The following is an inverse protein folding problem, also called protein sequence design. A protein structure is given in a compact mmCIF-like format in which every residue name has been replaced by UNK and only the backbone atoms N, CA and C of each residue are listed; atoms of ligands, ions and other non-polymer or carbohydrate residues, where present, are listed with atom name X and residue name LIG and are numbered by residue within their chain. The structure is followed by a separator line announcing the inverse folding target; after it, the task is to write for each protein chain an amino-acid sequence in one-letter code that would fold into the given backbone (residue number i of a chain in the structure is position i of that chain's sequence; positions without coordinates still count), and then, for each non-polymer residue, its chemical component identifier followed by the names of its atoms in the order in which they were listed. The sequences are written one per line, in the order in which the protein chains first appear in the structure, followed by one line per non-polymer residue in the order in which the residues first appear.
data_IF_251982315863
#
_entry.id   IF_251982315863
#
_cell.length_a   1.000
_cell.length_b   1.000
_cell.length_c   1.000
_cell.angle_alpha   90.00
_cell.angle_beta   90.00
_cell.angle_gamma   90.00
#
_symmetry.space_group_name_H-M   'P 1'
#
loop_
_entity.id
_entity.type
_entity.pdbx_description
1 polymer ?
#
# COMPACT_ATOMS: atom_id res chain seq x y z
N UNK A 1 -0.84 -67.06 54.49
CA UNK A 1 -1.44 -66.85 53.51
C UNK A 1 -1.52 -65.34 52.63
N UNK A 2 -1.46 -64.56 53.30
CA UNK A 2 -1.29 -63.04 52.75
C UNK A 2 -1.12 -62.16 51.97
N UNK A 3 0.64 -62.62 51.91
CA UNK A 3 1.13 -61.53 51.03
C UNK A 3 1.16 -61.78 49.60
N UNK A 4 0.56 -62.69 49.18
CA UNK A 4 0.16 -62.67 47.44
C UNK A 4 -0.83 -62.30 46.68
N UNK A 5 -1.71 -61.34 47.90
CA UNK A 5 -2.44 -61.20 47.17
C UNK A 5 -2.49 -59.47 46.82
N UNK A 6 -1.28 -58.29 47.50
CA UNK A 6 -1.15 -57.30 46.98
C UNK A 6 -0.15 -57.30 45.83
N UNK A 7 0.77 -57.88 45.45
CA UNK A 7 1.44 -58.24 44.75
C UNK A 7 0.92 -57.85 42.96
N UNK A 8 0.16 -58.93 42.78
CA UNK A 8 -1.26 -59.02 41.98
C UNK A 8 -1.55 -58.14 41.58
N UNK A 9 -2.46 -57.58 42.22
CA UNK A 9 -3.18 -55.96 42.31
C UNK A 9 -2.41 -55.03 41.44
N UNK A 10 -1.11 -54.69 41.92
CA UNK A 10 -0.26 -53.19 41.18
C UNK A 10 0.27 -53.85 40.06
N UNK A 11 0.79 -55.27 39.80
CA UNK A 11 1.01 -55.07 38.43
C UNK A 11 -0.25 -55.11 37.52
N UNK A 12 -1.41 -55.84 37.70
CA UNK A 12 -2.81 -55.29 36.53
C UNK A 12 -3.25 -53.91 36.43
N UNK A 13 -2.97 -53.30 37.70
CA UNK A 13 -3.10 -51.12 37.60
C UNK A 13 -1.78 -50.85 36.68
N UNK A 14 -0.88 -50.81 36.83
CA UNK A 14 0.36 -50.98 36.36
C UNK A 14 0.36 -50.90 34.62
N UNK A 15 -0.01 -52.57 33.91
CA UNK A 15 -0.39 -52.63 32.10
C UNK A 15 -1.33 -52.04 31.89
N UNK A 16 -2.53 -51.88 32.66
CA UNK A 16 -3.82 -50.98 31.96
C UNK A 16 -3.32 -49.76 31.98
N UNK A 17 -2.62 -49.07 32.74
CA UNK A 17 -2.05 -47.35 32.41
C UNK A 17 -1.00 -47.75 31.43
N UNK A 18 -0.54 -48.57 31.18
CA UNK A 18 0.43 -48.39 30.25
C UNK A 18 -0.32 -48.83 28.93
N UNK A 19 -1.22 -49.30 29.18
CA UNK A 19 -1.69 -49.50 27.42
C UNK A 19 -2.63 -48.43 27.22
N UNK A 20 -3.65 -47.42 28.17
CA UNK A 20 -4.10 -45.88 27.59
C UNK A 20 -2.80 -45.62 27.39
N UNK A 21 -1.98 -45.08 28.24
CA UNK A 21 -0.96 -44.55 27.89
C UNK A 21 -0.27 -44.94 26.95
N UNK A 22 -0.14 -45.92 25.91
CA UNK A 22 0.59 -46.53 24.20
C UNK A 22 -0.55 -45.71 23.71
N UNK A 23 -2.11 -45.99 23.33
CA UNK A 23 -3.20 -45.85 23.12
C UNK A 23 -3.32 -44.55 22.76
N UNK A 24 -3.32 -43.56 23.55
CA UNK A 24 -3.18 -42.06 23.91
C UNK A 24 -2.15 -41.44 22.77
N UNK A 25 -1.22 -41.97 23.30
CA UNK A 25 0.58 -41.68 22.25
C UNK A 25 0.18 -41.91 20.68
N UNK A 26 -0.38 -43.10 20.61
CA UNK A 26 -0.55 -44.08 18.99
C UNK A 26 -1.79 -42.37 18.79
N UNK A 27 -2.10 -42.52 19.00
CA UNK A 27 -3.98 -41.42 18.68
C UNK A 27 -3.36 -39.94 18.40
N UNK A 28 -2.43 -39.43 19.39
CA UNK A 28 -1.91 -37.92 19.65
C UNK A 28 -0.74 -38.27 18.41
N UNK A 29 -0.17 -39.47 18.17
CA UNK A 29 1.19 -39.72 16.50
C UNK A 29 0.63 -39.69 15.25
N UNK A 30 -0.75 -40.57 15.34
CA UNK A 30 -1.90 -40.48 14.14
C UNK A 30 -2.24 -39.03 14.10
N UNK A 31 -2.48 -38.10 15.15
CA UNK A 31 -3.51 -36.53 14.57
C UNK A 31 -2.61 -35.95 14.78
N UNK A 32 -1.64 -35.65 14.98
CA UNK A 32 -0.75 -34.99 14.65
C UNK A 32 0.10 -35.04 13.07
N UNK A 33 -0.11 -36.04 12.75
CA UNK A 33 0.45 -36.99 11.55
C UNK A 33 -0.70 -36.10 10.38
N UNK A 34 -1.83 -36.64 10.81
CA UNK A 34 -3.34 -35.77 9.80
C UNK A 34 -3.26 -34.33 9.84
N UNK A 35 -3.08 -33.81 11.02
CA UNK A 35 -2.99 -32.04 10.94
C UNK A 35 -1.81 -31.99 10.26
N UNK A 36 -0.27 -32.37 10.36
CA UNK A 36 0.74 -32.49 9.16
C UNK A 36 0.25 -32.55 8.08
N UNK A 37 -0.50 -33.22 7.59
CA UNK A 37 -0.62 -33.95 6.57
C UNK A 37 -1.97 -33.15 5.61
N UNK A 38 -2.61 -32.54 6.53
CA UNK A 38 -3.91 -31.62 6.41
C UNK A 38 -3.18 -30.42 5.97
N UNK A 39 -1.80 -30.12 6.43
CA UNK A 39 -1.50 -28.97 7.01
C UNK A 39 -0.63 -28.47 5.76
N UNK A 40 0.28 -29.78 5.57
CA UNK A 40 0.60 -29.41 4.64
C UNK A 40 0.09 -29.55 3.27
N UNK A 41 -0.74 -30.54 2.86
CA UNK A 41 -1.91 -30.23 2.09
C UNK A 41 -2.39 -29.18 1.59
N UNK A 42 -2.94 -28.73 2.68
CA UNK A 42 -3.64 -27.43 2.54
C UNK A 42 -2.55 -26.31 2.26
N UNK A 43 -1.64 -26.32 1.89
CA UNK A 43 -0.56 -25.40 2.04
C UNK A 43 -0.08 -25.75 0.12
N UNK A 44 0.00 -27.28 0.00
CA UNK A 44 0.31 -27.69 -1.14
C UNK A 44 -0.68 -27.83 -2.06
N UNK A 45 -1.90 -27.61 -1.52
CA UNK A 45 -3.50 -27.11 -2.29
C UNK A 45 -3.50 -25.96 -2.66
N UNK A 46 -3.30 -24.76 -1.79
CA UNK A 46 -2.99 -23.22 -2.04
C UNK A 46 -2.35 -22.85 -2.79
N UNK A 47 -0.61 -23.53 -2.72
CA UNK A 47 0.90 -23.45 -3.74
C UNK A 47 0.10 -23.84 -5.33
N UNK A 48 -0.62 -25.13 -5.30
CA UNK A 48 -1.09 -26.08 -6.80
C UNK A 48 -1.80 -24.91 -7.20
N UNK A 49 -3.13 -24.30 -6.44
CA UNK A 49 -3.87 -23.55 -6.71
C UNK A 49 -3.57 -22.18 -6.87
N UNK A 50 -2.64 -21.43 -6.58
CA UNK A 50 -1.56 -20.41 -6.91
C UNK A 50 -0.72 -20.65 -8.18
N UNK A 51 -0.37 -22.18 -8.49
CA UNK A 51 0.52 -22.12 -9.90
C UNK A 51 -0.44 -22.58 -10.60
N UNK A 52 -1.33 -23.00 -10.96
CA UNK A 52 -2.32 -23.28 -11.83
C UNK A 52 -3.13 -21.75 -11.78
N UNK A 53 -3.36 -21.34 -11.15
CA UNK A 53 -4.83 -20.20 -11.77
C UNK A 53 -3.62 -18.84 -12.58
N UNK A 54 -2.58 -18.72 -12.08
CA UNK A 54 -1.36 -17.72 -12.20
C UNK A 54 -1.54 -17.60 -13.76
N UNK A 55 -0.97 -18.90 -14.56
CA UNK A 55 -1.21 -18.85 -15.80
C UNK A 55 -2.06 -18.58 -16.47
N UNK A 56 -3.83 -19.15 -15.63
CA UNK A 56 -4.33 -18.74 -16.77
C UNK A 56 -4.87 -17.39 -16.73
N UNK A 57 -4.49 -16.43 -15.53
CA UNK A 57 -4.77 -15.52 -15.23
C UNK A 57 -4.30 -14.55 -16.45
N UNK A 58 -2.56 -15.00 -16.70
CA UNK A 58 -1.39 -14.24 -17.61
C UNK A 58 -2.27 -14.83 -18.82
N UNK A 59 -2.34 -15.79 -19.37
CA UNK A 59 -3.16 -15.73 -20.52
C UNK A 59 -4.17 -15.49 -20.63
N UNK A 60 -5.26 -15.05 -20.54
CA UNK A 60 -5.98 -14.47 -20.62
C UNK A 60 -6.19 -13.06 -20.71
N UNK A 61 -5.05 -12.34 -20.37
CA UNK A 61 -4.65 -10.95 -19.59
C UNK A 61 -3.64 -10.89 -21.66
N UNK A 62 -2.92 -11.66 -21.66
CA UNK A 62 -2.30 -11.65 -23.28
C UNK A 62 -2.76 -11.64 -24.24
N UNK A 63 -3.72 -12.50 -24.34
CA UNK A 63 -5.17 -12.54 -25.09
C UNK A 63 -6.23 -11.28 -25.66
N UNK A 64 -6.70 -10.61 -24.45
CA UNK A 64 -6.86 -9.75 -24.32
C UNK A 64 -6.41 -8.26 -24.75
N UNK A 65 -5.00 -8.48 -24.47
CA UNK A 65 -4.00 -6.96 -24.96
C UNK A 65 -4.06 -7.77 -26.85
N UNK A 66 -3.59 -8.84 -27.78
CA UNK A 66 -3.80 -9.41 -28.72
C UNK A 66 -4.34 -9.09 -29.55
N UNK A 67 -5.72 -9.07 -28.81
CA UNK A 67 -7.15 -8.50 -29.26
C UNK A 67 -7.57 -7.38 -29.52
N UNK A 68 -6.65 -6.34 -28.91
CA UNK A 68 -6.82 -4.69 -28.64
C UNK A 68 -8.20 -4.41 -27.96
N UNK A 69 -8.62 -5.42 -26.85
CA UNK A 69 -9.43 -5.31 -25.84
C UNK A 69 -9.11 -5.46 -24.29
N UNK A 70 -8.34 -4.62 -24.56
CA UNK A 70 -7.95 -3.46 -23.35
C UNK A 70 -8.45 -2.83 -23.08
N UNK A 71 -9.96 -2.58 -23.09
CA UNK A 71 -11.23 -1.27 -23.12
C UNK A 71 -11.33 -0.93 -22.29
N UNK A 72 -11.94 0.59 -22.03
CA UNK A 72 -12.31 1.78 -20.82
C UNK A 72 -12.52 0.53 -19.88
N UNK A 73 -12.09 1.19 -18.66
CA UNK A 73 -12.60 2.00 -17.53
C UNK A 73 -13.32 1.06 -16.13
N UNK A 74 -13.45 -0.69 -16.94
CA UNK A 74 -14.21 -0.69 -15.58
C UNK A 74 -13.21 -1.35 -14.52
N UNK A 75 -13.45 -1.10 -13.07
CA UNK A 75 -12.67 -1.62 -11.97
C UNK A 75 -12.38 -3.09 -11.72
N UNK A 76 -13.22 -4.08 -12.10
CA UNK A 76 -12.77 -5.11 -12.17
C UNK A 76 -11.63 -5.39 -13.12
N UNK A 77 -11.58 -5.19 -14.59
CA UNK A 77 -10.76 -4.84 -15.72
C UNK A 77 -9.73 -4.54 -14.82
N UNK A 78 -9.26 -3.80 -14.49
CA UNK A 78 -7.99 -3.43 -13.84
C UNK A 78 -7.65 -4.21 -12.42
N UNK A 79 -8.45 -4.84 -11.87
CA UNK A 79 -8.14 -5.95 -11.00
C UNK A 79 -7.47 -6.93 -11.60
N UNK A 80 -8.19 -8.05 -12.40
CA UNK A 80 -8.01 -8.70 -12.91
C UNK A 80 -6.83 -8.61 -13.63
N UNK A 81 -6.22 -7.56 -14.16
CA UNK A 81 -5.06 -7.15 -14.58
C UNK A 81 -3.98 -6.88 -13.74
N UNK A 82 -3.85 -6.33 -12.59
CA UNK A 82 -3.26 -6.35 -11.73
C UNK A 82 -2.43 -7.65 -10.93
N UNK A 83 -3.59 -8.50 -11.03
CA UNK A 83 -3.73 -9.76 -10.50
C UNK A 83 -2.88 -10.70 -11.55
N UNK A 84 -2.82 -10.64 -12.72
CA UNK A 84 -2.23 -11.63 -14.07
C UNK A 84 -0.82 -10.59 -14.01
N UNK A 85 -0.71 -8.98 -13.83
CA UNK A 85 0.77 -8.70 -13.52
C UNK A 85 1.75 -8.83 -12.90
N UNK A 86 0.90 -9.43 -11.08
CA UNK A 86 1.79 -10.09 -10.22
C UNK A 86 2.03 -11.35 -10.44
N UNK A 87 1.62 -11.91 -11.25
CA UNK A 87 1.60 -13.13 -11.91
C UNK A 87 2.91 -13.45 -12.86
N UNK A 88 2.83 -12.19 -13.41
CA UNK A 88 3.84 -12.21 -14.80
C UNK A 88 4.99 -11.69 -14.16
N UNK A 89 5.35 -11.06 -13.28
CA UNK A 89 6.30 -10.36 -12.41
C UNK A 89 6.52 -11.83 -11.62
N UNK A 90 5.75 -12.09 -10.89
CA UNK A 90 7.07 -13.74 -10.45
C UNK A 90 6.99 -14.60 -11.15
N UNK A 91 6.59 -14.81 -12.14
CA UNK A 91 6.66 -15.40 -13.37
C UNK A 91 8.23 -15.20 -14.28
N UNK A 92 8.93 -14.37 -13.84
CA UNK A 92 9.87 -13.27 -14.56
C UNK A 92 9.76 -12.65 -15.68
N UNK A 93 8.43 -12.71 -16.40
CA UNK A 93 7.40 -12.07 -17.38
C UNK A 93 7.55 -10.76 -17.59
N UNK A 94 8.95 -10.03 -16.96
CA UNK A 94 9.31 -8.49 -16.79
C UNK A 94 8.80 -7.66 -17.99
N UNK A 95 9.29 -8.10 -19.47
CA UNK A 95 8.97 -7.02 -20.40
C UNK A 95 7.78 -7.34 -21.04
N UNK A 96 7.05 -8.11 -20.41
CA UNK A 96 5.50 -8.64 -20.69
C UNK A 96 5.00 -7.55 -20.06
N UNK A 97 5.17 -7.63 -18.50
CA UNK A 97 4.62 -6.82 -17.31
C UNK A 97 4.57 -5.63 -17.65
N UNK A 98 5.99 -4.90 -18.08
CA UNK A 98 6.07 -3.69 -18.60
C UNK A 98 5.53 -3.23 -19.77
N UNK A 99 4.92 -3.61 -20.67
CA UNK A 99 4.53 -3.58 -21.92
C UNK A 99 2.64 -3.17 -21.59
N UNK A 100 2.66 -4.36 -21.11
CA UNK A 100 1.24 -4.35 -20.46
C UNK A 100 0.66 -3.05 -19.70
N UNK A 101 1.60 -2.92 -18.15
CA UNK A 101 2.06 -2.16 -17.56
C UNK A 101 1.34 -0.15 -18.00
N UNK A 102 2.05 0.01 -18.62
CA UNK A 102 2.53 0.86 -19.42
C UNK A 102 1.00 1.37 -20.76
N UNK A 103 0.44 -0.07 -20.92
CA UNK A 103 -0.74 0.53 -22.00
C UNK A 103 -1.86 0.66 -20.81
N UNK A 104 -1.86 -0.08 -19.16
CA UNK A 104 -3.10 0.39 -18.56
C UNK A 104 -2.80 1.46 -18.50
N UNK A 105 -1.53 2.57 -17.90
CA UNK A 105 -1.36 3.59 -16.97
C UNK A 105 -1.47 4.68 -18.31
N UNK A 106 -1.76 4.48 -19.90
CA UNK A 106 -2.40 5.41 -20.81
C UNK A 106 -3.91 5.45 -20.89
N UNK A 107 -4.28 4.20 -20.16
CA UNK A 107 -5.69 4.20 -20.33
C UNK A 107 -6.33 5.25 -19.01
N UNK A 108 -5.77 4.37 -17.59
CA UNK A 108 -6.07 4.66 -16.07
C UNK A 108 -4.77 5.53 -15.72
N UNK A 109 -4.43 6.91 -16.12
CA UNK A 109 -3.39 7.25 -15.66
C UNK A 109 -3.06 7.51 -14.21
N UNK A 110 -4.95 7.57 -13.36
CA UNK A 110 -4.64 7.67 -11.59
C UNK A 110 -4.32 6.20 -11.05
N UNK A 111 -4.52 4.95 -11.89
CA UNK A 111 -4.37 3.67 -11.52
C UNK A 111 -2.98 3.34 -10.58
N UNK A 112 -2.86 4.12 -9.26
CA UNK A 112 -2.28 4.01 -8.50
C UNK A 112 -1.22 2.59 -8.35
N UNK A 113 -1.84 1.97 -8.55
CA UNK A 113 -1.84 0.61 -8.31
C UNK A 113 -0.48 -0.11 -9.52
N UNK A 114 -1.40 0.20 -10.68
CA UNK A 114 -0.24 0.05 -12.16
C UNK A 114 1.27 0.60 -11.94
N UNK A 115 1.55 1.47 -11.20
CA UNK A 115 2.91 2.63 -11.24
C UNK A 115 3.53 0.95 -10.62
N UNK A 116 3.17 0.71 -9.69
CA UNK A 116 4.31 -0.06 -9.01
C UNK A 116 4.31 -1.55 -9.64
N UNK A 117 3.28 -2.27 -10.23
CA UNK A 117 4.56 -2.99 -11.15
C UNK A 117 4.41 -2.78 -12.72
N UNK A 118 5.09 -1.42 -13.03
CA UNK A 118 5.73 -1.09 -13.78
C UNK A 118 6.71 -0.61 -13.23
N UNK A 119 7.02 -0.67 -11.85
CA UNK A 119 8.15 -0.48 -11.26
C UNK A 119 8.91 -1.88 -11.00
N UNK A 120 8.33 -2.62 -10.94
CA UNK A 120 9.01 -4.07 -10.60
C UNK A 120 9.05 -4.83 -11.37
N UNK A 121 8.54 -4.09 -12.68
CA UNK A 121 9.10 -5.50 -14.33
C UNK A 121 10.04 -4.43 -14.22
N UNK A 122 10.35 -2.95 -14.41
CA UNK A 122 11.30 -2.36 -14.92
C UNK A 122 12.63 -2.63 -13.91
N UNK A 123 12.33 -3.42 -12.50
CA UNK A 123 13.60 -3.47 -11.88
C UNK A 123 13.64 -5.04 -12.02
N UNK A 124 13.14 -6.07 -12.48
CA UNK A 124 13.26 -7.32 -13.24
C UNK A 124 13.72 -7.09 -14.11
N UNK A 125 13.84 -6.28 -15.46
CA UNK A 125 14.41 -5.84 -16.45
C UNK A 125 15.91 -5.04 -16.16
N UNK A 126 16.10 -4.87 -15.08
CA UNK A 126 17.39 -3.98 -14.49
C UNK A 126 17.50 -2.47 -15.30
N UNK A 127 16.27 -2.13 -15.62
CA UNK A 127 16.40 -0.72 -15.81
C UNK A 127 16.12 -0.04 -14.68
N UNK A 128 17.13 0.56 -14.14
CA UNK A 128 16.98 1.11 -12.60
C UNK A 128 16.60 2.52 -12.72
N UNK A 129 17.14 2.91 -13.76
CA UNK A 129 16.99 4.71 -14.13
C UNK A 129 15.75 4.55 -14.31
N UNK A 130 15.01 4.02 -15.64
CA UNK A 130 13.52 3.85 -15.61
C UNK A 130 12.41 3.82 -14.46
N UNK A 131 13.26 2.89 -13.73
CA UNK A 131 12.09 2.67 -12.66
C UNK A 131 12.06 3.79 -11.48
N UNK A 132 13.22 4.46 -11.14
CA UNK A 132 13.17 5.72 -10.47
C UNK A 132 12.28 6.76 -11.18
N UNK A 133 12.44 6.97 -12.67
CA UNK A 133 11.50 8.34 -12.88
C UNK A 133 10.11 7.90 -12.57
N UNK A 134 9.72 6.55 -12.36
CA UNK A 134 8.17 5.98 -12.59
C UNK A 134 8.04 6.23 -10.78
N UNK A 135 9.28 5.94 -10.29
CA UNK A 135 9.01 6.14 -8.53
C UNK A 135 8.76 7.53 -8.49
N UNK A 136 9.34 8.83 -9.09
CA UNK A 136 9.48 10.39 -8.77
C UNK A 136 7.96 10.39 -9.06
N UNK A 137 7.71 10.54 -10.16
CA UNK A 137 6.84 10.70 -10.89
C UNK A 137 5.30 10.38 -9.91
N UNK A 138 5.67 8.96 -9.56
CA UNK A 138 4.26 8.33 -8.85
C UNK A 138 4.37 8.98 -7.54
N UNK A 139 5.22 9.29 -6.78
CA UNK A 139 5.68 10.25 -5.31
C UNK A 139 5.18 11.66 -5.58
N UNK A 140 5.41 12.58 -6.71
CA UNK A 140 4.89 13.70 -7.07
C UNK A 140 3.58 13.73 -7.43
N UNK A 141 3.07 12.91 -7.66
CA UNK A 141 1.30 12.77 -7.87
C UNK A 141 0.94 12.68 -6.43
N UNK A 142 1.29 11.26 -5.77
CA UNK A 142 0.78 11.13 -5.05
C UNK A 142 0.66 11.97 -3.65
N UNK A 143 1.88 13.15 -3.51
CA UNK A 143 1.61 13.90 -2.55
C UNK A 143 0.46 14.91 -2.75
N UNK A 144 0.28 15.01 -3.81
CA UNK A 144 -1.16 15.85 -3.85
C UNK A 144 -2.62 15.17 -3.45
N UNK A 145 -2.50 13.70 -3.03
CA UNK A 145 -3.71 12.98 -2.47
C UNK A 145 -3.71 11.80 -1.40
N UNK A 146 -2.14 11.94 -0.99
CA UNK A 146 -2.13 10.98 0.37
C UNK A 146 -1.19 11.61 1.07
N UNK A 147 -1.46 11.49 2.99
CA UNK A 147 -0.38 11.96 3.73
C UNK A 147 0.74 11.95 3.08
N UNK A 148 1.51 13.06 3.96
CA UNK A 148 3.27 13.37 3.47
C UNK A 148 3.59 12.31 4.19
N UNK A 149 3.68 11.49 5.16
CA UNK A 149 4.05 10.17 5.76
C UNK A 149 3.69 9.31 4.86
N UNK A 150 2.84 9.20 4.51
CA UNK A 150 2.37 7.54 3.59
C UNK A 150 3.48 7.38 2.42
N UNK A 151 3.48 8.83 1.99
CA UNK A 151 4.32 9.18 0.22
C UNK A 151 5.67 9.18 0.65
N UNK A 152 6.17 9.75 1.58
CA UNK A 152 7.45 9.52 1.82
C UNK A 152 8.30 8.06 2.31
N UNK A 153 7.27 7.38 3.46
CA UNK A 153 7.78 5.97 3.28
C UNK A 153 7.69 4.94 2.17
N UNK A 154 6.38 5.17 1.58
CA UNK A 154 6.81 4.17 0.26
C UNK A 154 7.61 5.05 -1.03
N UNK A 155 7.98 5.98 -0.81
CA UNK A 155 8.89 6.38 -2.23
C UNK A 155 10.27 5.99 -1.54
N UNK A 156 10.78 6.55 0.14
CA UNK A 156 12.11 6.31 0.08
C UNK A 156 12.18 4.64 0.39
N UNK A 157 11.18 3.37 0.91
CA UNK A 157 11.19 2.04 0.66
C UNK A 157 11.66 1.40 -1.08
N UNK A 158 11.13 2.25 -1.91
CA UNK A 158 11.63 1.78 -3.12
C UNK A 158 12.65 2.57 -3.51
N UNK A 159 13.05 3.97 -2.98
CA UNK A 159 14.19 4.23 -3.62
C UNK A 159 15.22 3.53 -3.35
N UNK A 160 15.59 3.61 -2.23
CA UNK A 160 16.69 3.13 -1.34
C UNK A 160 16.84 1.09 -1.87
N UNK A 161 16.20 0.64 -2.04
CA UNK A 161 16.60 -0.59 -2.70
C UNK A 161 17.40 -0.80 -4.30
N UNK A 162 17.00 0.83 -4.97
CA UNK A 162 17.88 0.90 -6.29
C UNK A 162 18.81 2.19 -6.52
N UNK A 163 18.97 2.71 -5.47
CA UNK A 163 19.95 4.30 -5.45
C UNK A 163 21.07 3.55 -5.55
N UNK A 164 21.95 2.99 -5.37
CA UNK A 164 23.00 2.55 -5.88
C UNK A 164 23.27 1.58 -7.30
N UNK A 165 22.46 1.71 -7.62
CA UNK A 165 22.32 0.96 -9.57
C UNK A 165 22.18 2.39 -9.90
N UNK A 166 21.54 3.05 -9.45
CA UNK A 166 21.11 4.63 -10.78
C UNK A 166 22.72 4.64 -11.41
N UNK A 167 22.01 5.97 -12.44
CA UNK A 167 23.44 6.24 -13.07
C UNK A 167 23.69 7.67 -12.06
N UNK A 168 25.19 7.90 -12.41
CA UNK A 168 25.21 9.44 -11.50
C UNK A 168 24.00 10.45 -12.11
N UNK A 169 23.39 10.85 -12.83
CA UNK A 169 22.81 11.69 -12.65
C UNK A 169 21.47 11.25 -12.49
N UNK A 170 20.44 10.61 -12.52
CA UNK A 170 19.28 9.70 -12.07
C UNK A 170 19.82 9.78 -10.84
N UNK A 171 20.99 9.23 -9.95
CA UNK A 171 21.18 9.34 -8.17
C UNK A 171 20.87 11.06 -8.02
N UNK A 172 21.43 11.95 -8.56
CA UNK A 172 21.61 13.43 -8.09
C UNK A 172 20.09 13.52 -8.09
N UNK A 173 19.15 12.86 -9.01
CA UNK A 173 17.89 13.47 -9.22
C UNK A 173 16.86 13.06 -7.92
N UNK A 174 16.90 11.35 -8.17
CA UNK A 174 16.55 10.97 -6.91
C UNK A 174 16.95 11.35 -5.71
N UNK A 175 18.15 12.29 -5.12
CA UNK A 175 18.66 12.28 -3.53
C UNK A 175 17.67 13.90 -3.68
N UNK A 176 18.23 14.83 -5.01
CA UNK A 176 17.23 15.73 -4.50
C UNK A 176 15.77 15.69 -4.51
N UNK A 177 15.24 14.90 -4.97
CA UNK A 177 13.21 15.07 -4.90
C UNK A 177 13.48 14.12 -3.20
N UNK A 178 14.05 13.34 -2.69
CA UNK A 178 14.20 12.76 -1.22
C UNK A 178 14.25 14.21 -0.40
N UNK A 179 15.56 14.94 -1.17
CA UNK A 179 15.37 16.03 -0.30
C UNK A 179 14.20 17.34 0.31
N UNK A 180 13.50 17.22 -1.15
CA UNK A 180 12.44 18.19 -1.43
C UNK A 180 11.38 17.55 -0.20
N UNK A 181 11.18 16.11 -0.34
CA UNK A 181 10.01 15.39 0.51
C UNK A 181 10.89 15.93 1.98
N UNK A 182 11.61 15.51 2.37
CA UNK A 182 11.94 15.83 3.87
C UNK A 182 11.57 17.35 3.92
N UNK A 183 12.46 18.37 3.28
CA UNK A 183 12.18 19.33 3.57
C UNK A 183 10.57 20.26 3.82
N UNK A 184 9.78 19.37 2.75
CA UNK A 184 8.43 19.53 2.91
C UNK A 184 7.72 19.03 4.12
N UNK A 185 8.44 18.06 5.06
CA UNK A 185 8.01 17.36 5.85
C UNK A 185 8.57 17.97 7.29
N UNK A 186 9.84 18.82 7.51
CA UNK A 186 10.06 19.72 8.28
C UNK A 186 8.89 21.14 8.23
N UNK A 187 8.31 21.53 7.26
CA UNK A 187 7.77 22.92 7.17
C UNK A 187 6.52 21.95 7.57
N UNK A 188 5.87 21.19 7.03
CA UNK A 188 3.99 20.52 7.48
C UNK A 188 4.51 20.62 9.36
N UNK A 189 5.47 19.57 9.91
CA UNK A 189 5.72 19.57 10.80
C UNK A 189 5.84 21.01 11.92
N UNK A 190 6.33 22.01 11.12
CA UNK A 190 6.46 23.41 11.52
C UNK A 190 5.00 24.08 12.04
N UNK A 191 4.47 24.01 10.69
CA UNK A 191 3.33 24.86 10.13
C UNK A 191 2.12 23.97 11.33
N UNK A 192 1.93 22.43 11.40
CA UNK A 192 1.09 21.77 12.14
C UNK A 192 1.69 21.75 13.50
N UNK A 193 2.08 22.60 14.21
CA UNK A 193 2.95 23.16 15.74
C UNK A 193 2.31 24.57 15.52
N UNK A 194 2.36 25.07 14.80
CA UNK A 194 1.80 26.71 14.88
C UNK A 194 0.58 26.63 14.90
N UNK A 195 -0.15 25.57 14.19
CA UNK A 195 -1.96 25.60 13.68
C UNK A 195 -2.19 25.03 15.54
N UNK A 196 -1.81 24.22 15.99
CA UNK A 196 -1.87 23.79 17.34
C UNK A 196 -1.68 24.55 18.36
N UNK A 197 -1.17 25.98 17.92
CA UNK A 197 -0.97 27.28 18.69
C UNK A 197 -1.55 28.14 18.68
N UNK A 198 -2.44 28.16 17.36
CA UNK A 198 -3.39 28.94 16.64
C UNK A 198 -2.11 30.36 16.29
N UNK A 199 -1.16 30.31 15.79
CA UNK A 199 0.37 30.93 15.34
C UNK A 199 0.19 31.16 14.02
N UNK A 200 -0.52 30.56 12.69
CA UNK A 200 -0.05 30.31 11.40
C UNK A 200 -0.31 31.97 10.68
N UNK A 201 -0.88 33.02 11.59
CA UNK A 201 -0.27 34.41 11.02
C UNK A 201 0.76 34.54 10.29
N UNK A 202 1.65 34.18 11.68
CA UNK A 202 3.45 34.60 11.43
C UNK A 202 3.94 33.78 9.94
N UNK A 203 3.40 33.07 9.81
CA UNK A 203 3.65 31.41 8.43
C UNK A 203 3.18 32.03 7.03
N UNK A 204 2.43 32.90 6.90
CA UNK A 204 1.72 33.82 5.68
C UNK A 204 2.88 33.14 4.36
N UNK A 205 4.01 33.41 4.29
CA UNK A 205 4.97 33.17 3.11
C UNK A 205 5.48 31.84 2.99
N UNK A 206 5.23 30.98 4.03
CA UNK A 206 5.26 29.11 3.86
C UNK A 206 3.99 28.46 3.70
N UNK A 207 3.02 29.24 3.77
CA UNK A 207 1.57 28.60 3.69
C UNK A 207 1.95 29.33 2.29
N UNK A 208 1.93 29.96 1.93
CA UNK A 208 1.47 30.78 0.41
C UNK A 208 2.59 29.91 -0.82
N UNK A 209 4.32 29.39 -0.20
CA UNK A 209 4.67 28.43 -1.15
C UNK A 209 4.37 27.38 -1.08
N UNK A 210 3.15 26.33 -0.13
CA UNK A 210 3.34 25.37 -0.08
C UNK A 210 2.17 25.49 -0.81
N UNK A 211 1.11 26.43 -1.39
CA UNK A 211 0.02 26.47 -1.99
C UNK A 211 0.18 26.01 -3.35
N UNK A 212 1.14 27.38 -3.93
CA UNK A 212 2.31 27.17 -5.38
C UNK A 212 2.75 26.27 -5.52
N UNK A 213 3.33 25.32 -4.91
CA UNK A 213 3.62 23.29 -4.92
C UNK A 213 2.51 22.76 -5.22
N UNK A 214 1.19 23.44 -5.52
CA UNK A 214 -0.12 22.43 -5.11
C UNK A 214 0.10 21.10 -4.75
N UNK A 215 0.09 21.57 -3.11
CA UNK A 215 0.17 20.91 -2.13
C UNK A 215 -1.53 20.83 -1.23
N UNK A 216 -2.21 19.95 -2.55
CA UNK A 216 -3.89 19.88 -2.25
C UNK A 216 -3.70 18.50 -1.15
N UNK A 217 -3.06 18.15 -0.25
CA UNK A 217 -3.14 17.25 0.51
C UNK A 217 -3.63 17.60 1.85
N UNK A 218 -4.61 17.04 2.54
CA UNK A 218 -5.61 16.90 3.00
C UNK A 218 -4.68 17.53 4.63
N UNK A 219 -3.35 17.26 4.63
CA UNK A 219 -2.51 18.32 6.07
C UNK A 219 -2.53 19.12 5.91
N UNK A 220 -2.68 19.85 4.33
CA UNK A 220 -2.18 21.44 4.01
C UNK A 220 -3.36 22.03 3.79
N UNK A 221 -4.84 21.39 3.27
CA UNK A 221 -6.11 21.85 3.41
C UNK A 221 -6.49 22.33 4.95
N UNK A 222 -6.54 21.43 5.75
CA UNK A 222 -6.50 21.66 7.31
C UNK A 222 -5.74 23.21 7.52
N UNK A 223 -4.37 23.12 7.46
CA UNK A 223 -3.64 24.25 7.91
C UNK A 223 -3.85 25.33 7.10
N UNK A 224 -4.43 25.34 6.11
CA UNK A 224 -4.68 26.48 5.02
C UNK A 224 -5.88 27.18 5.59
N UNK A 225 -6.80 26.15 5.78
CA UNK A 225 -8.23 26.57 6.13
C UNK A 225 -8.20 27.20 7.50
N UNK A 226 -7.87 26.78 8.51
CA UNK A 226 -7.47 27.91 9.70
C UNK A 226 -6.47 28.67 9.88
N UNK A 227 -5.60 28.77 8.79
CA UNK A 227 -4.94 30.08 8.42
C UNK A 227 -5.93 30.99 7.96
N UNK A 228 -6.72 30.57 6.93
CA UNK A 228 -7.92 31.77 6.50
C UNK A 228 -8.87 32.17 7.23
N UNK A 229 -9.09 30.97 8.22
CA UNK A 229 -10.25 31.82 9.61
C UNK A 229 -9.35 32.60 10.37
N UNK A 230 -8.43 32.21 11.08
CA UNK A 230 -7.70 33.14 12.18
C UNK A 230 -7.17 34.65 11.24
N UNK A 231 -7.03 34.76 10.12
CA UNK A 231 -7.04 35.58 9.30
C UNK A 231 -8.20 36.37 8.94
N UNK A 232 -8.92 35.96 9.27
CA UNK A 232 -10.62 36.35 8.84
C UNK A 232 -11.07 36.79 7.84
N UNK A 233 -10.41 35.37 6.58
CA UNK A 233 -10.71 36.02 5.28
C UNK A 233 -11.81 34.47 4.94
N UNK A 234 -12.58 34.57 5.50
CA UNK A 234 -14.04 33.61 5.31
C UNK A 234 -14.08 33.24 3.66
N UNK A 235 -14.93 34.51 3.10
CA UNK A 235 -15.02 34.30 1.54
C UNK A 235 -14.21 33.54 0.87
N UNK A 236 -12.60 33.12 1.48
CA UNK A 236 -12.00 32.62 0.45
C UNK A 236 -11.82 31.29 0.86
N UNK A 237 -12.37 31.38 2.24
CA UNK A 237 -11.73 30.19 2.90
C UNK A 237 -13.31 29.09 2.58
N UNK A 238 -14.94 29.36 2.17
CA UNK A 238 -15.96 29.31 1.53
C UNK A 238 -15.42 28.93 0.33
N UNK A 239 -15.03 29.41 -0.63
CA UNK A 239 -14.70 29.51 -1.38
C UNK A 239 -13.15 28.03 -1.98
N UNK A 240 -12.86 27.86 -0.97
CA UNK A 240 -11.71 26.76 -1.01
C UNK A 240 -12.43 25.27 -0.31
N UNK A 241 -13.50 25.39 0.42
CA UNK A 241 -14.15 24.38 1.30
C UNK A 241 -15.43 23.57 -0.09
N UNK A 242 -16.14 24.70 -0.92
CA UNK A 242 -16.48 24.56 -1.98
C UNK A 242 -16.05 24.14 -3.24
N UNK A 243 -14.99 24.15 -3.35
CA UNK A 243 -14.03 23.27 -4.11
C UNK A 243 -13.01 22.21 -4.12
N UNK A 244 -13.14 22.02 -2.49
CA UNK A 244 -12.68 20.61 -2.06
C UNK A 244 -13.71 20.16 -1.95
N UNK A 245 -15.18 20.00 -1.99
CA UNK A 245 -16.27 19.44 -1.67
C UNK A 245 -16.85 18.55 -3.07
N UNK A 246 -16.42 19.87 -3.74
CA UNK A 246 -16.89 18.94 -5.46
C UNK A 246 -15.80 18.45 -6.54
N UNK A 247 -14.59 18.21 -5.46
CA UNK A 247 -13.26 17.60 -6.40
C UNK A 247 -13.83 16.52 -6.58
N UNK A 248 -13.92 15.55 -7.36
CA UNK A 248 -14.50 14.13 -7.82
C UNK A 248 -13.61 13.14 -6.83
N UNK A 249 -14.83 12.44 -6.34
CA UNK A 249 -14.87 11.18 -4.86
C UNK A 249 -13.68 10.62 -4.41
N UNK A 250 -12.55 10.92 -5.07
CA UNK A 250 -11.18 10.05 -4.15
C UNK A 250 -10.59 11.24 -3.35
N UNK A 251 -10.74 12.44 -3.49
CA UNK A 251 -10.30 13.13 -2.21
C UNK A 251 -10.83 13.47 -0.99
N UNK A 252 -12.21 12.71 -1.20
CA UNK A 252 -13.28 13.11 -0.12
C UNK A 252 -13.28 11.81 1.24
N UNK A 253 -12.07 10.77 0.71
CA UNK A 253 -11.62 10.41 1.70
C UNK A 253 -10.73 10.74 2.81
N UNK A 254 -10.20 11.63 2.14
CA UNK A 254 -8.62 12.42 2.72
C UNK A 254 -8.83 13.28 4.05
N UNK A 255 -9.50 14.34 4.06
CA UNK A 255 -9.79 15.04 5.55
C UNK A 255 -10.92 14.79 6.22
N UNK A 256 -10.41 14.30 7.52
CA UNK A 256 -11.25 13.80 8.10
C UNK A 256 -12.88 14.82 8.33
N UNK A 257 -13.80 14.08 7.86
CA UNK A 257 -15.31 14.37 8.23
C UNK A 257 -15.57 14.99 9.40
N UNK A 258 -14.73 15.04 11.01
CA UNK A 258 -14.94 16.19 11.92
C UNK A 258 -14.19 17.36 11.70
N UNK A 259 -13.06 17.42 10.46
CA UNK A 259 -12.72 18.64 10.19
C UNK A 259 -13.60 19.64 9.52
N UNK A 260 -14.23 18.45 8.48
CA UNK A 260 -15.23 19.28 7.15
C UNK A 260 -16.32 20.23 8.11
N UNK A 261 -17.23 19.22 9.02
CA UNK A 261 -17.89 19.63 9.85
C UNK A 261 -17.74 20.86 10.68
N UNK A 262 -16.82 20.54 11.17
CA UNK A 262 -15.96 21.82 12.25
C UNK A 262 -15.94 23.49 11.44
N UNK A 263 -14.83 23.35 10.44
CA UNK A 263 -14.78 24.19 9.12
C UNK A 263 -16.42 24.72 8.65
N UNK A 264 -17.31 24.22 8.40
CA UNK A 264 -18.90 24.53 7.82
C UNK A 264 -19.07 25.23 9.30
N UNK A 265 -19.24 25.15 10.18
CA UNK A 265 -19.90 25.59 11.40
C UNK A 265 -19.34 27.22 12.12
N UNK A 266 -17.87 26.72 11.36
CA UNK A 266 -17.09 28.39 12.03
C UNK A 266 -17.51 29.49 10.74
N UNK A 267 -17.82 29.01 9.57
CA UNK A 267 -18.45 29.35 8.18
C UNK A 267 -19.70 29.83 8.29
N UNK A 268 -20.25 29.54 9.14
CA UNK A 268 -21.44 29.54 9.23
C UNK A 268 -22.86 29.11 8.05
N UNK A 269 -21.93 28.03 7.12
CA UNK A 269 -22.82 26.76 6.93
C UNK A 269 -23.30 26.03 7.53
#
# INVERSE_FOLDING_TARGET
MKFIAKENIIAKKGKEKMGKKKKIIIVLGVITAIITIAGMGGVLLTKIKQKNENPQKIEKLLEREKNGKLKNGNMYEATDAMEALDAMIQAGMYSDAERIAKKYLKIYPQGYAMNTYLEDALKGEKKWDESAKVSISFARNNWKMVNITTTQYMFYTRMNEIIDKLSPDMKKEAEKFMKEIEDNEKLYKKLEKDRKNKKLKKDKSEIEKLLKKGASNEDFFVIYMDYLIETKQKDKAKKYLDAYKNRDGSISYIVDKDNIKRFEKELGE
#
